data_IF_053481407721
#
_entry.id   IF_053481407721
#
_cell.length_a   1.000
_cell.length_b   1.000
_cell.length_c   1.000
_cell.angle_alpha   90.00
_cell.angle_beta   90.00
_cell.angle_gamma   90.00
#
_symmetry.space_group_name_H-M   'P 1'
#
loop_
_entity.id
_entity.type
_entity.pdbx_description
1 polymer ?
#
# COMPACT_ATOMS: atom_id res chain seq x y z
N UNK A 1 -19.46 24.41 -19.03
CA UNK A 1 -19.23 24.80 -20.19
C UNK A 1 -18.19 23.77 -20.82
N UNK A 2 -18.58 23.02 -21.71
CA UNK A 2 -18.44 22.11 -22.07
C UNK A 2 -16.37 22.61 -22.63
N UNK A 3 -15.34 22.13 -22.57
CA UNK A 3 -14.22 22.51 -22.69
C UNK A 3 -13.48 21.22 -23.09
N UNK A 4 -14.47 20.30 -24.02
CA UNK A 4 -13.97 19.06 -23.79
C UNK A 4 -14.25 18.69 -25.61
N UNK A 5 -13.86 19.91 -26.55
CA UNK A 5 -14.39 20.12 -28.07
C UNK A 5 -12.96 19.72 -28.82
N UNK A 6 -11.96 19.20 -28.36
CA UNK A 6 -10.71 18.57 -29.02
C UNK A 6 -10.47 17.25 -28.40
N UNK A 7 -10.77 16.65 -27.55
CA UNK A 7 -11.14 15.23 -27.17
C UNK A 7 -11.81 14.05 -27.89
N UNK A 8 -11.87 12.85 -27.87
CA UNK A 8 -12.33 11.98 -28.22
C UNK A 8 -13.82 11.92 -27.83
N UNK A 9 -14.77 12.05 -28.48
CA UNK A 9 -16.20 12.04 -28.04
C UNK A 9 -16.95 11.03 -26.65
N UNK A 10 -15.89 9.72 -26.65
CA UNK A 10 -16.38 9.01 -26.07
C UNK A 10 -15.51 9.06 -24.64
N UNK A 11 -14.65 9.51 -24.59
CA UNK A 11 -13.43 9.91 -23.34
C UNK A 11 -14.43 11.21 -22.95
N UNK A 12 -14.86 11.94 -23.52
CA UNK A 12 -15.76 13.39 -23.00
C UNK A 12 -17.16 13.33 -22.46
N UNK A 13 -17.66 11.73 -22.94
CA UNK A 13 -18.83 11.80 -22.37
C UNK A 13 -18.82 10.66 -21.28
N UNK A 14 -17.60 9.97 -20.93
CA UNK A 14 -16.98 9.09 -20.08
C UNK A 14 -16.87 10.29 -18.45
N UNK A 15 -15.73 11.32 -18.72
CA UNK A 15 -15.44 12.56 -18.03
C UNK A 15 -16.10 13.52 -18.09
N UNK A 16 -17.49 13.49 -18.48
CA UNK A 16 -18.84 14.02 -18.39
C UNK A 16 -19.90 13.66 -17.08
N UNK A 17 -19.87 12.46 -17.58
CA UNK A 17 -20.23 11.25 -16.44
C UNK A 17 -20.05 11.28 -15.34
N UNK A 18 -19.06 11.18 -15.35
CA UNK A 18 -17.81 11.44 -14.16
C UNK A 18 -18.24 12.77 -12.92
N UNK A 19 -18.13 13.69 -14.03
CA UNK A 19 -18.64 15.16 -12.97
C UNK A 19 -20.12 15.22 -12.67
N UNK A 20 -20.76 14.13 -13.05
CA UNK A 20 -21.97 13.86 -12.72
C UNK A 20 -22.75 13.25 -11.73
N UNK A 21 -21.31 12.90 -11.09
CA UNK A 21 -21.30 11.55 -10.31
C UNK A 21 -21.91 10.38 -10.47
N UNK A 22 -22.04 10.20 -11.78
CA UNK A 22 -22.08 8.89 -12.50
C UNK A 22 -21.44 7.68 -12.13
N UNK A 23 -22.26 6.70 -12.32
CA UNK A 23 -20.90 5.22 -11.71
C UNK A 23 -20.62 4.67 -13.01
N UNK A 24 -19.28 4.70 -13.27
CA UNK A 24 -18.42 4.62 -14.48
C UNK A 24 -18.14 2.55 -14.51
N UNK A 25 -18.30 1.97 -15.82
CA UNK A 25 -18.31 0.78 -15.98
C UNK A 25 -16.88 0.34 -15.77
N UNK A 26 -16.42 -1.44 -16.09
CA UNK A 26 -15.24 -1.72 -16.74
C UNK A 26 -14.70 -1.31 -18.20
N UNK A 27 -15.86 -1.12 -19.21
CA UNK A 27 -15.76 -0.46 -20.31
C UNK A 27 -15.13 0.93 -19.86
N UNK A 28 -15.68 1.83 -19.76
CA UNK A 28 -15.61 3.13 -19.48
C UNK A 28 -14.10 3.17 -19.24
N UNK A 29 -13.69 2.61 -17.74
CA UNK A 29 -12.18 2.06 -17.34
C UNK A 29 -11.04 1.70 -18.31
N UNK A 30 -11.37 0.53 -19.10
CA UNK A 30 -10.52 0.63 -20.08
C UNK A 30 -10.24 1.34 -21.25
N UNK A 31 -11.44 2.39 -22.09
CA UNK A 31 -11.27 3.27 -22.31
C UNK A 31 -10.12 4.27 -22.18
N UNK A 32 -10.67 4.96 -20.82
CA UNK A 32 -9.56 5.92 -20.44
C UNK A 32 -8.07 5.53 -20.39
N UNK A 33 -8.53 3.73 -20.21
CA UNK A 33 -6.72 3.81 -19.59
C UNK A 33 -6.23 3.82 -21.28
N UNK A 34 -6.53 3.24 -22.05
CA UNK A 34 -6.47 3.37 -23.69
C UNK A 34 -6.30 4.74 -24.18
N UNK A 35 -6.76 5.88 -23.56
CA UNK A 35 -6.88 6.82 -23.79
C UNK A 35 -5.27 7.89 -24.12
N UNK A 36 -5.60 8.74 -25.27
CA UNK A 36 -4.17 9.38 -26.15
C UNK A 36 -3.49 10.42 -24.83
N UNK A 37 -2.30 10.44 -25.30
CA UNK A 37 -1.68 11.42 -24.60
C UNK A 37 -2.33 12.74 -24.36
N UNK A 38 -2.62 13.01 -25.47
CA UNK A 38 -3.25 14.81 -25.97
C UNK A 38 -5.07 14.93 -24.53
N UNK A 39 -5.46 13.49 -24.15
CA UNK A 39 -6.43 13.65 -23.61
C UNK A 39 -6.25 13.59 -22.46
N UNK A 40 -5.04 13.46 -21.56
CA UNK A 40 -4.86 13.17 -20.64
C UNK A 40 -4.83 14.22 -19.70
N UNK A 41 -4.57 15.40 -19.99
CA UNK A 41 -4.82 16.96 -19.38
C UNK A 41 -6.32 16.90 -18.43
N UNK A 42 -7.45 16.40 -19.56
CA UNK A 42 -8.71 16.26 -19.56
C UNK A 42 -8.94 15.53 -18.43
N UNK A 43 -8.63 14.83 -18.41
CA UNK A 43 -8.53 13.65 -17.57
C UNK A 43 -7.77 13.76 -15.78
N UNK A 44 -6.65 14.43 -16.38
CA UNK A 44 -6.01 15.04 -15.05
C UNK A 44 -7.03 16.14 -14.20
N UNK A 45 -7.63 17.16 -14.78
CA UNK A 45 -8.50 18.32 -14.42
C UNK A 45 -9.48 17.65 -14.08
N UNK A 46 -10.06 16.64 -14.52
CA UNK A 46 -11.66 16.10 -13.74
C UNK A 46 -11.15 15.25 -12.90
N UNK A 47 -9.86 14.82 -12.51
CA UNK A 47 -9.43 13.87 -11.59
C UNK A 47 -9.47 14.79 -10.14
N UNK A 48 -9.07 16.17 -10.22
CA UNK A 48 -8.40 16.82 -9.26
C UNK A 48 -9.90 17.47 -8.87
N UNK A 49 -10.13 17.97 -10.13
CA UNK A 49 -11.75 18.66 -9.68
C UNK A 49 -12.70 17.49 -8.57
N UNK A 50 -12.79 16.47 -8.79
CA UNK A 50 -13.27 15.39 -8.04
C UNK A 50 -12.62 15.12 -6.98
N UNK A 51 -11.52 15.12 -6.81
CA UNK A 51 -10.79 15.08 -5.51
C UNK A 51 -11.19 16.33 -4.70
N UNK A 52 -10.82 17.52 -5.47
CA UNK A 52 -11.43 18.26 -4.71
C UNK A 52 -12.74 19.04 -3.86
N UNK A 53 -13.83 18.07 -4.65
CA UNK A 53 -15.21 17.85 -4.05
C UNK A 53 -15.12 16.94 -3.09
N UNK A 54 -14.34 15.96 -2.86
CA UNK A 54 -14.76 15.02 -1.95
C UNK A 54 -13.88 15.81 -0.40
N UNK A 55 -12.48 16.27 -0.50
CA UNK A 55 -11.54 16.72 0.28
C UNK A 55 -11.15 17.85 0.51
N UNK A 56 -11.39 18.67 0.19
CA UNK A 56 -10.98 20.27 -0.54
C UNK A 56 -9.83 20.11 -0.70
N UNK A 57 -8.71 20.87 -0.35
CA UNK A 57 -7.35 21.25 -0.56
C UNK A 57 -6.33 20.23 0.38
N UNK A 58 -7.29 19.79 1.17
CA UNK A 58 -6.63 18.52 2.38
C UNK A 58 -5.43 17.35 1.75
N UNK A 59 -4.61 17.48 2.04
CA UNK A 59 -3.58 16.04 1.53
C UNK A 59 -3.10 15.63 2.96
N UNK A 60 -3.26 14.28 3.10
CA UNK A 60 -3.14 13.91 4.69
C UNK A 60 -1.62 13.51 4.59
N UNK A 61 -1.04 12.73 5.71
CA UNK A 61 0.11 11.82 5.85
C UNK A 61 0.14 11.43 7.11
N UNK A 62 0.41 9.96 7.20
CA UNK A 62 0.64 9.51 8.46
C UNK A 62 2.17 9.68 9.11
N UNK A 63 2.73 9.63 10.27
CA UNK A 63 3.87 9.43 11.07
C UNK A 63 3.81 7.90 11.53
N UNK A 64 4.65 7.20 10.48
CA UNK A 64 4.80 5.43 10.85
C UNK A 64 6.30 4.78 10.71
N UNK A 65 6.19 3.67 10.90
CA UNK A 65 7.22 2.80 10.78
C UNK A 65 6.63 1.44 10.31
N UNK A 66 7.17 1.09 9.41
CA UNK A 66 7.44 -0.44 8.63
C UNK A 66 7.97 -1.32 9.41
N UNK A 67 7.55 -2.56 9.98
CA UNK A 67 8.39 -3.05 10.50
C UNK A 67 8.48 -4.75 9.91
N UNK A 68 9.12 -4.95 8.98
CA UNK A 68 9.47 -6.57 8.62
C UNK A 68 9.52 -7.66 9.01
N UNK A 69 9.27 -8.11 9.79
CA UNK A 69 9.75 -8.65 10.85
C UNK A 69 10.40 -10.31 10.16
N UNK A 70 10.17 -10.61 9.35
CA UNK A 70 10.91 -11.52 8.42
C UNK A 70 11.01 -11.63 6.59
N UNK A 71 11.65 -11.72 6.49
CA UNK A 71 11.77 -11.76 4.57
C UNK A 71 11.65 -13.42 4.35
N UNK A 72 11.57 -14.42 4.92
CA UNK A 72 11.80 -15.86 4.43
C UNK A 72 10.08 -15.95 4.47
N UNK A 73 10.15 -16.48 3.34
CA UNK A 73 8.77 -16.87 2.36
C UNK A 73 9.08 -18.01 1.63
N UNK A 74 7.75 -19.10 1.97
CA UNK A 74 7.60 -20.76 1.31
C UNK A 74 6.91 -20.19 -0.37
N UNK A 75 6.77 -18.37 -0.05
CA UNK A 75 5.81 -18.40 -1.69
C UNK A 75 7.13 -17.81 -2.93
N UNK A 76 7.08 -18.19 -4.27
CA UNK A 76 8.11 -17.70 -5.03
C UNK A 76 6.68 -16.85 -5.86
N UNK A 77 7.02 -15.61 -5.43
CA UNK A 77 6.32 -14.61 -6.21
C UNK A 77 7.18 -13.88 -7.54
N UNK A 78 7.20 -13.98 -9.05
CA UNK A 78 7.90 -13.53 -10.12
C UNK A 78 8.17 -11.95 -9.90
N UNK A 79 7.21 -11.15 -8.57
CA UNK A 79 7.64 -9.55 -8.83
C UNK A 79 7.88 -9.75 -7.45
N UNK A 80 8.45 -10.85 -6.55
CA UNK A 80 8.74 -9.68 -5.40
C UNK A 80 10.46 -10.17 -4.99
N UNK A 81 11.13 -9.22 -4.83
CA UNK A 81 12.44 -9.31 -4.92
C UNK A 81 12.72 -9.26 -3.26
N UNK A 82 12.03 -8.89 -2.41
CA UNK A 82 12.10 -8.98 -1.14
C UNK A 82 12.37 -10.44 -0.04
N UNK A 83 11.08 -11.61 -0.71
CA UNK A 83 11.23 -12.39 0.02
C UNK A 83 12.38 -13.62 -0.27
N UNK A 84 12.84 -14.51 0.40
CA UNK A 84 14.51 -15.00 0.45
C UNK A 84 13.45 -16.88 0.68
N UNK A 85 14.41 -17.47 -0.06
CA UNK A 85 14.09 -19.10 0.59
C UNK A 85 14.91 -19.51 2.17
N UNK A 86 13.93 -20.07 2.68
CA UNK A 86 14.09 -20.84 4.09
C UNK A 86 16.05 -20.84 4.09
N UNK A 87 16.55 -21.30 2.79
CA UNK A 87 17.49 -21.54 2.61
C UNK A 87 19.08 -21.09 2.45
N UNK A 88 18.63 -19.43 2.38
CA UNK A 88 18.78 -18.20 1.63
C UNK A 88 20.24 -17.96 3.25
N UNK A 89 21.25 -17.61 2.78
CA UNK A 89 21.73 -16.73 3.98
C UNK A 89 21.54 -15.20 4.79
N UNK A 90 20.59 -14.74 3.58
CA UNK A 90 19.75 -13.45 3.38
C UNK A 90 18.82 -13.45 4.62
N UNK A 91 18.05 -14.57 4.77
CA UNK A 91 16.98 -14.62 5.41
C UNK A 91 16.97 -14.34 6.61
N UNK A 92 16.17 -13.18 7.38
CA UNK A 92 16.32 -13.02 8.75
C UNK A 92 14.75 -13.52 9.98
N UNK A 93 14.90 -13.47 11.25
CA UNK A 93 13.84 -13.11 11.54
C UNK A 93 13.61 -12.46 12.77
N UNK A 94 12.97 -11.53 12.93
CA UNK A 94 13.16 -10.69 14.10
C UNK A 94 12.45 -11.37 15.57
N UNK A 95 13.00 -11.60 16.53
CA UNK A 95 12.13 -11.66 17.81
C UNK A 95 11.32 -10.67 18.18
N UNK A 96 10.07 -10.76 18.46
CA UNK A 96 9.38 -10.15 19.53
C UNK A 96 9.67 -8.75 20.08
N UNK A 97 10.38 -8.92 21.00
CA UNK A 97 11.52 -7.96 21.82
C UNK A 97 12.02 -6.90 20.77
N UNK A 98 12.18 -7.26 19.66
CA UNK A 98 13.42 -6.02 18.79
C UNK A 98 11.73 -5.56 18.14
N UNK A 99 10.64 -6.50 17.49
CA UNK A 99 9.68 -5.63 16.97
C UNK A 99 9.34 -4.27 17.92
N UNK A 100 8.94 -4.96 19.13
CA UNK A 100 8.67 -4.15 19.95
C UNK A 100 9.35 -2.97 20.21
N UNK A 101 10.67 -3.13 20.52
CA UNK A 101 11.83 -1.83 20.68
C UNK A 101 11.83 -1.20 19.67
N UNK A 102 11.90 -1.61 18.48
CA UNK A 102 11.20 -0.60 17.33
C UNK A 102 10.20 -0.13 16.99
N UNK A 103 8.96 -0.49 17.37
CA UNK A 103 7.81 0.52 17.35
C UNK A 103 7.79 1.21 18.77
N UNK A 104 8.81 1.08 20.02
CA UNK A 104 8.51 2.04 20.98
C UNK A 104 9.47 3.07 20.37
N UNK A 105 10.75 2.88 19.72
CA UNK A 105 11.54 4.00 19.16
C UNK A 105 10.65 4.52 18.20
N UNK A 106 10.33 4.35 17.21
CA UNK A 106 8.90 5.02 16.39
C UNK A 106 7.94 5.72 17.19
N UNK A 107 7.23 5.57 17.90
CA UNK A 107 6.72 6.21 19.14
C UNK A 107 7.10 7.22 19.46
N UNK A 108 8.04 7.21 20.16
CA UNK A 108 9.00 8.48 20.87
C UNK A 108 9.06 9.65 19.58
N UNK A 109 9.54 8.81 18.35
CA UNK A 109 9.61 9.73 17.32
C UNK A 109 8.07 10.65 16.87
N UNK A 110 7.03 10.02 17.50
CA UNK A 110 5.91 10.75 17.36
C UNK A 110 4.94 9.83 15.95
N UNK A 111 5.68 8.59 15.55
CA UNK A 111 4.62 7.84 14.73
C UNK A 111 3.14 7.51 15.49
N UNK A 112 2.26 7.12 15.00
CA UNK A 112 0.95 7.06 15.13
C UNK A 112 0.54 5.59 15.09
N UNK A 113 0.87 5.05 13.79
CA UNK A 113 1.49 3.43 13.19
C UNK A 113 2.57 2.80 13.37
N UNK A 114 2.12 1.75 13.31
CA UNK A 114 3.06 0.67 13.56
C UNK A 114 2.58 -0.68 12.01
N UNK A 115 3.60 -0.02 10.99
CA UNK A 115 2.83 -1.15 9.37
C UNK A 115 3.88 -2.68 9.77
N UNK A 116 3.20 -3.40 10.69
CA UNK A 116 3.53 -4.42 10.47
C UNK A 116 3.30 -6.08 9.43
N UNK A 117 4.51 -6.55 8.59
CA UNK A 117 4.53 -7.44 7.50
C UNK A 117 5.50 -8.39 7.57
N UNK A 118 5.06 -9.49 6.74
CA UNK A 118 6.14 -10.10 6.41
C UNK A 118 6.08 -11.27 5.51
N UNK A 119 7.47 -12.32 4.88
CA UNK A 119 7.15 -13.44 4.51
C UNK A 119 6.60 -14.31 5.42
N UNK A 120 6.31 -15.48 4.77
CA UNK A 120 5.28 -16.76 5.46
C UNK A 120 6.61 -17.67 5.59
N UNK A 121 7.24 -18.11 6.64
CA UNK A 121 8.30 -18.93 6.92
C UNK A 121 7.64 -19.94 7.41
N UNK A 122 8.33 -21.34 6.73
CA UNK A 122 7.49 -22.62 7.11
C UNK A 122 7.87 -22.80 8.52
N UNK A 123 6.52 -23.92 8.87
CA UNK A 123 6.57 -23.89 10.03
C UNK A 123 6.51 -23.13 11.19
N UNK A 124 6.36 -22.06 10.65
CA UNK A 124 5.70 -20.96 11.93
C UNK A 124 4.76 -21.02 12.72
N UNK A 125 5.10 -21.21 14.33
CA UNK A 125 3.82 -20.54 15.13
C UNK A 125 2.79 -20.07 14.23
N UNK A 126 1.55 -20.21 13.72
CA UNK A 126 0.25 -19.52 13.76
C UNK A 126 -0.08 -18.29 14.59
N UNK A 127 0.33 -18.51 16.05
CA UNK A 127 -0.11 -17.59 17.01
C UNK A 127 0.56 -16.36 17.39
N UNK A 128 1.82 -16.85 16.56
CA UNK A 128 2.75 -15.46 16.43
C UNK A 128 2.64 -14.06 16.04
N UNK A 129 1.50 -14.15 15.21
CA UNK A 129 0.87 -12.63 14.52
C UNK A 129 0.25 -11.87 15.83
N UNK A 130 -0.40 -12.68 16.61
CA UNK A 130 -1.20 -12.36 17.74
C UNK A 130 -0.33 -12.03 19.07
N UNK A 131 0.65 -12.68 19.07
CA UNK A 131 1.95 -12.37 20.03
C UNK A 131 2.52 -11.13 20.07
N UNK A 132 2.58 -10.72 18.61
CA UNK A 132 3.41 -9.67 18.15
C UNK A 132 1.94 -8.47 18.94
N UNK A 133 0.76 -8.26 18.42
CA UNK A 133 -0.27 -7.56 18.59
C UNK A 133 -0.10 -7.25 19.74
N UNK A 134 -0.05 -8.23 20.86
CA UNK A 134 -0.04 -8.26 22.10
C UNK A 134 1.02 -7.88 22.91
N UNK A 135 1.93 -8.01 22.64
CA UNK A 135 3.23 -7.73 23.08
C UNK A 135 3.69 -6.19 22.92
N UNK A 136 2.94 -5.38 21.80
CA UNK A 136 3.12 -4.56 21.46
C UNK A 136 1.93 -3.70 22.28
N UNK A 137 0.73 -4.15 22.14
CA UNK A 137 -0.30 -3.27 23.00
C UNK A 137 0.02 -3.47 24.54
N UNK A 138 0.83 -4.48 24.84
CA UNK A 138 1.12 -3.96 26.42
C UNK A 138 2.61 -2.84 26.74
N UNK A 139 3.22 -2.62 25.87
CA UNK A 139 3.99 -1.38 25.94
C UNK A 139 3.54 -0.42 25.46
N UNK A 140 2.26 -0.32 24.50
CA UNK A 140 1.91 0.91 23.83
C UNK A 140 0.79 0.64 23.91
N UNK A 141 -0.11 0.98 24.11
CA UNK A 141 -1.74 0.68 24.15
C UNK A 141 -2.26 1.28 23.37
N UNK A 142 -1.52 2.77 22.77
CA UNK A 142 -2.75 3.73 22.14
C UNK A 142 -1.93 3.90 20.57
N UNK A 143 -1.12 2.50 20.43
CA UNK A 143 -0.07 2.45 18.78
C UNK A 143 -1.36 1.93 17.79
N UNK A 144 -1.92 2.82 16.97
CA UNK A 144 -2.10 2.18 16.17
C UNK A 144 -1.18 0.58 15.58
N UNK A 145 -1.90 -0.52 15.27
CA UNK A 145 -1.04 -1.74 14.52
C UNK A 145 -1.85 -1.95 12.86
N UNK A 146 -1.36 -1.55 12.33
CA UNK A 146 -1.81 -1.84 10.73
C UNK A 146 -0.90 -3.21 9.95
N UNK A 147 -1.32 -4.19 10.33
CA UNK A 147 -0.76 -5.52 10.40
C UNK A 147 -1.42 -6.44 9.41
N UNK A 148 -0.34 -7.33 8.58
CA UNK A 148 -0.82 -8.66 8.63
C UNK A 148 -1.54 -8.58 7.26
N UNK A 149 -1.03 -8.84 6.04
CA UNK A 149 -1.83 -8.95 4.50
C UNK A 149 -3.24 -10.00 4.96
N UNK A 150 -3.93 -10.26 3.90
CA UNK A 150 -4.89 -10.90 3.27
C UNK A 150 -3.62 -12.44 3.71
N UNK A 151 -3.06 -12.49 2.80
CA UNK A 151 -2.23 -13.92 3.21
C UNK A 151 -1.40 -14.42 4.22
N UNK A 152 -1.11 -13.04 4.78
CA UNK A 152 -0.56 -13.64 6.64
C UNK A 152 -1.42 -14.11 7.50
N UNK A 153 -3.01 -13.38 7.13
CA UNK A 153 -4.12 -13.55 7.69
C UNK A 153 -4.71 -14.88 7.82
N UNK A 154 -4.56 -15.80 6.50
CA UNK A 154 -4.79 -17.02 5.92
C UNK A 154 -3.85 -17.69 6.38
N UNK A 155 -2.66 -17.39 5.82
CA UNK A 155 -1.93 -18.80 6.65
C UNK A 155 -1.65 -18.42 8.08
N UNK A 156 -1.67 -17.60 8.51
CA UNK A 156 -1.73 -17.47 10.61
C UNK A 156 -2.73 -19.00 10.73
N UNK A 157 -4.11 -18.71 10.17
CA UNK A 157 -5.30 -19.16 10.30
C UNK A 157 -5.25 -20.78 10.14
N UNK A 158 -4.68 -20.87 9.17
CA UNK A 158 -4.02 -22.48 9.20
C UNK A 158 -3.19 -23.08 9.41
N UNK A 159 -2.40 -22.67 10.02
CA UNK A 159 -1.18 -22.76 11.11
C UNK A 159 -1.27 -23.01 12.17
N UNK A 160 -2.40 -22.38 12.87
CA UNK A 160 -3.46 -22.13 14.10
C UNK A 160 -4.97 -23.72 13.73
N UNK A 161 -4.76 -23.79 13.01
CA UNK A 161 -5.91 -24.84 12.65
C UNK A 161 -7.07 -24.30 13.31
N UNK A 162 -7.39 -22.92 12.57
CA UNK A 162 -8.63 -22.22 12.70
C UNK A 162 -9.10 -21.58 11.17
N UNK A 163 -10.69 -21.26 11.43
CA UNK A 163 -10.99 -20.48 10.23
C UNK A 163 -10.74 -19.50 10.34
N UNK A 164 -10.94 -18.34 9.09
CA UNK A 164 -10.33 -16.95 8.83
C UNK A 164 -11.17 -15.97 10.07
N UNK A 165 -12.29 -16.36 10.30
CA UNK A 165 -13.19 -15.42 11.30
C UNK A 165 -12.53 -15.13 12.63
N UNK A 166 -12.55 -16.74 12.90
CA UNK A 166 -12.14 -16.67 14.78
C UNK A 166 -10.72 -15.68 14.54
N UNK A 167 -10.05 -16.73 13.38
CA UNK A 167 -8.44 -15.82 13.62
C UNK A 167 -8.50 -14.43 13.95
N UNK A 168 -9.55 -13.71 12.98
CA UNK A 168 -9.31 -12.15 12.85
C UNK A 168 -9.69 -11.77 14.04
N UNK A 169 -11.05 -12.35 14.77
CA UNK A 169 -11.52 -12.11 16.13
C UNK A 169 -9.71 -12.05 17.02
N UNK A 170 -9.25 -13.02 17.23
CA UNK A 170 -7.93 -13.57 18.15
C UNK A 170 -7.23 -12.32 18.06
N UNK A 171 -7.03 -11.63 16.38
CA UNK A 171 -6.28 -10.43 16.65
C UNK A 171 -7.06 -9.31 16.53
N UNK A 172 -8.07 -9.16 16.75
CA UNK A 172 -8.68 -8.07 16.56
C UNK A 172 -8.56 -7.60 18.27
N UNK A 173 -8.81 -8.82 19.47
CA UNK A 173 -8.95 -8.65 20.60
C UNK A 173 -6.98 -8.59 21.28
N UNK A 174 -6.43 -8.99 20.08
CA UNK A 174 -4.63 -9.01 20.34
C UNK A 174 -4.48 -7.40 19.97
N UNK A 175 -5.38 -6.19 19.58
CA UNK A 175 -5.64 -5.04 18.93
C UNK A 175 -4.98 -4.80 17.99
N UNK A 176 -4.74 -4.99 17.23
CA UNK A 176 -4.89 -5.47 15.35
C UNK A 176 -6.13 -4.13 14.96
N UNK A 177 -4.98 -2.68 14.67
CA UNK A 177 -6.12 -1.90 14.45
C UNK A 177 -6.61 -1.77 12.66
N UNK A 178 -6.14 -2.02 11.99
CA UNK A 178 -6.62 -2.30 10.50
C UNK A 178 -5.34 -2.79 9.39
N UNK A 179 -6.20 -3.25 8.66
CA UNK A 179 -5.46 -4.72 7.39
C UNK A 179 -4.59 -4.26 6.55
N UNK A 180 -3.60 -4.41 5.90
CA UNK A 180 -2.81 -3.24 5.08
C UNK A 180 -3.81 -4.68 3.73
N UNK A 181 -4.00 -3.85 2.63
CA UNK A 181 -4.90 -4.22 1.36
C UNK A 181 -3.73 -4.97 0.37
N UNK A 182 -2.67 -5.71 0.82
CA UNK A 182 -1.26 -5.96 0.39
C UNK A 182 -1.97 -7.37 -0.70
N UNK A 183 -1.05 -7.72 -0.95
CA UNK A 183 -1.30 -9.75 -1.39
C UNK A 183 -2.76 -9.33 -2.28
N UNK A 184 -2.89 -8.25 -2.83
CA UNK A 184 -4.15 -8.21 -3.84
C UNK A 184 -3.32 -8.03 -5.36
N UNK A 185 -2.21 -7.40 -5.22
CA UNK A 185 -1.58 -7.75 -6.96
C UNK A 185 -2.41 -6.91 -7.97
N UNK A 186 -3.06 -8.11 -8.84
CA UNK A 186 -3.70 -7.83 -9.67
C UNK A 186 -5.18 -8.93 -9.09
N UNK A 187 -6.47 -8.46 -9.23
CA UNK A 187 -7.19 -9.46 -8.21
C UNK A 187 -7.72 -10.01 -9.54
N UNK A 188 -7.31 -10.85 -10.16
CA UNK A 188 -7.18 -11.73 -11.65
C UNK A 188 -6.53 -13.03 -11.48
N UNK A 189 -7.26 -14.09 -11.39
CA UNK A 189 -6.92 -15.23 -11.22
C UNK A 189 -6.20 -15.49 -11.68
N UNK A 190 -6.02 -15.31 -13.17
CA UNK A 190 -5.75 -16.32 -14.15
C UNK A 190 -4.04 -15.26 -14.25
N UNK A 191 -3.92 -14.12 -13.56
CA UNK A 191 -2.96 -13.22 -14.02
C UNK A 191 -1.87 -13.55 -12.58
N UNK A 192 -2.45 -14.15 -11.49
CA UNK A 192 -2.00 -14.35 -10.36
C UNK A 192 -1.44 -15.83 -10.40
N UNK A 193 -2.06 -16.44 -10.96
CA UNK A 193 -1.36 -18.08 -11.47
C UNK A 193 -0.32 -17.81 -12.13
N UNK A 194 -0.22 -16.97 -13.10
CA UNK A 194 0.77 -16.55 -13.80
C UNK A 194 2.00 -16.19 -12.74
N UNK A 195 2.09 -14.92 -12.24
CA UNK A 195 2.53 -13.84 -12.07
C UNK A 195 3.31 -14.34 -10.33
N UNK A 196 2.75 -15.24 -9.73
CA UNK A 196 2.17 -15.30 -8.24
C UNK A 196 1.90 -16.76 -7.67
N UNK A 197 2.22 -18.24 -8.37
CA UNK A 197 1.64 -19.20 -8.15
C UNK A 197 1.76 -19.90 -6.74
N UNK A 198 0.42 -20.23 -6.21
CA UNK A 198 0.57 -20.73 -5.05
C UNK A 198 0.41 -19.81 -3.91
N UNK A 199 0.24 -18.16 -3.82
CA UNK A 199 -0.56 -17.35 -3.10
C UNK A 199 -2.17 -17.49 -3.33
N UNK A 200 -2.66 -17.14 -2.20
CA UNK A 200 -3.92 -16.56 -1.72
C UNK A 200 -4.61 -16.90 -3.33
N UNK A 201 -5.63 -17.19 -2.78
CA UNK A 201 -6.35 -17.24 -4.26
C UNK A 201 -7.68 -15.51 -4.11
N UNK A 202 -7.64 -15.49 -5.48
CA UNK A 202 -8.99 -13.88 -5.33
C UNK A 202 -9.82 -14.23 -4.57
N UNK A 203 -10.43 -15.22 -4.51
CA UNK A 203 -11.71 -15.78 -3.31
C UNK A 203 -11.15 -15.69 -2.35
N UNK A 204 -10.33 -16.29 -1.76
CA UNK A 204 -9.88 -15.92 -0.17
C UNK A 204 -9.69 -14.67 0.20
N UNK A 205 -8.73 -13.70 -0.81
CA UNK A 205 -9.01 -12.77 -0.71
C UNK A 205 -9.77 -11.50 -0.20
N UNK A 206 -10.88 -11.85 -1.43
CA UNK A 206 -12.41 -11.23 -0.94
C UNK A 206 -12.83 -11.92 -0.03
N UNK A 207 -12.50 -12.95 0.63
CA UNK A 207 -13.19 -13.62 1.46
C UNK A 207 -12.46 -13.47 3.03
N UNK A 208 -11.57 -13.06 3.03
CA UNK A 208 -10.39 -12.75 4.19
C UNK A 208 -10.64 -10.96 4.74
N UNK A 209 -11.38 -10.20 3.11
CA UNK A 209 -11.69 -8.85 3.58
C UNK A 209 -12.94 -8.36 4.12
N UNK A 210 -13.65 -9.04 3.41
CA UNK A 210 -15.19 -8.93 3.71
C UNK A 210 -15.37 -9.50 5.19
N UNK A 211 -15.09 -10.65 5.78
CA UNK A 211 -14.93 -11.10 6.56
C UNK A 211 -14.57 -9.98 7.91
N UNK A 212 -12.70 -9.61 7.48
CA UNK A 212 -12.61 -8.17 8.61
C UNK A 212 -13.58 -7.05 8.51
N UNK A 213 -14.19 -6.70 7.60
CA UNK A 213 -14.76 -5.49 7.32
C UNK A 213 -15.81 -5.54 7.91
N UNK A 214 -16.43 -6.58 8.76
CA UNK A 214 -17.72 -6.95 8.65
C UNK A 214 -17.82 -7.25 10.30
N UNK A 215 -16.38 -7.82 11.27
CA UNK A 215 -15.77 -8.11 12.31
C UNK A 215 -15.24 -6.15 12.52
N UNK A 216 -15.54 -5.38 12.07
CA UNK A 216 -15.16 -3.95 12.36
C UNK A 216 -13.80 -3.94 12.15
N UNK A 217 -13.05 -4.59 11.47
CA UNK A 217 -11.75 -4.02 10.70
C UNK A 217 -11.16 -3.76 9.83
N UNK A 218 -11.15 -2.03 9.43
CA UNK A 218 -10.92 -1.88 8.44
C UNK A 218 -9.84 -2.33 7.73
N UNK A 219 -9.44 -2.06 6.05
CA UNK A 219 -8.40 -2.41 5.26
C UNK A 219 -7.77 -1.49 4.76
N UNK A 220 -6.90 -0.89 4.43
CA UNK A 220 -6.52 -0.65 3.38
C UNK A 220 -6.80 -0.96 1.48
N UNK A 221 -6.57 -0.36 0.12
CA UNK A 221 -6.58 -1.79 -0.70
C UNK A 221 -5.54 -0.96 -1.84
N UNK A 222 -5.01 -2.06 -2.74
CA UNK A 222 -3.84 -2.15 -3.30
C UNK A 222 -4.27 -2.25 -4.74
N UNK A 223 -3.51 -1.89 -5.83
CA UNK A 223 -3.08 -3.05 -6.78
C UNK A 223 -1.37 -2.51 -7.30
N UNK A 224 -0.85 -3.34 -7.85
CA UNK A 224 0.59 -3.95 -8.56
C UNK A 224 0.23 -3.40 -10.25
N UNK A 225 0.78 -2.62 -10.72
CA UNK A 225 0.21 -2.36 -12.01
C UNK A 225 2.01 -1.99 -12.60
N UNK A 226 1.63 -2.00 -13.97
CA UNK A 226 2.55 -1.49 -15.05
C UNK A 226 3.69 -3.16 -15.16
N UNK A 227 3.17 -4.64 -14.86
CA UNK A 227 3.88 -5.47 -15.63
C UNK A 227 3.35 -5.72 -17.13
N UNK A 228 2.83 -7.35 -16.97
CA UNK A 228 2.17 -7.80 -17.80
C UNK A 228 0.98 -7.65 -17.60
N UNK A 229 0.02 -6.85 -17.10
CA UNK A 229 -1.37 -6.77 -17.24
C UNK A 229 -1.67 -5.74 -18.16
N UNK A 230 -3.04 -6.49 -18.79
CA UNK A 230 -3.70 -5.31 -19.79
C UNK A 230 -4.79 -4.34 -19.00
N UNK A 231 -4.90 -3.57 -19.48
CA UNK A 231 -6.06 -2.40 -18.91
C UNK A 231 -7.57 -3.42 -18.42
N UNK A 232 -7.79 -4.12 -18.85
CA UNK A 232 -8.97 -4.77 -18.81
C UNK A 232 -8.47 -5.20 -17.05
N UNK A 233 -7.87 -5.58 -16.66
CA UNK A 233 -7.32 -6.60 -15.22
C UNK A 233 -7.17 -4.78 -14.90
N UNK A 234 -6.83 -4.15 -14.97
CA UNK A 234 -6.87 -2.90 -14.08
C UNK A 234 -7.67 -2.52 -13.73
N UNK A 235 -9.41 -2.49 -15.23
CA UNK A 235 -10.64 -2.25 -14.67
C UNK A 235 -11.40 -3.02 -14.06
N UNK A 236 -11.45 -3.92 -14.29
CA UNK A 236 -12.17 -5.15 -13.33
C UNK A 236 -11.61 -5.16 -11.79
N UNK A 237 -10.56 -4.66 -11.74
CA UNK A 237 -9.47 -4.57 -10.33
C UNK A 237 -10.62 -3.32 -9.21
N UNK A 238 -10.27 -2.45 -10.53
CA UNK A 238 -11.17 -1.18 -9.88
C UNK A 238 -12.71 -1.53 -9.43
N UNK A 239 -12.99 -2.33 -9.96
CA UNK A 239 -14.34 -2.51 -10.07
C UNK A 239 -14.69 -3.21 -8.74
N UNK A 240 -14.17 -4.37 -8.82
CA UNK A 240 -14.12 -5.37 -7.57
C UNK A 240 -14.35 -4.52 -6.14
N UNK A 241 -12.92 -3.58 -6.24
CA UNK A 241 -12.76 -2.99 -5.03
C UNK A 241 -14.03 -2.08 -4.62
N UNK A 242 -14.48 -1.74 -5.86
CA UNK A 242 -15.91 -0.41 -5.51
C UNK A 242 -17.39 -1.32 -5.09
N UNK A 243 -17.08 -2.90 -5.56
CA UNK A 243 -18.43 -3.70 -5.15
C UNK A 243 -18.54 -4.09 -3.52
N UNK A 244 -16.76 -4.34 -3.65
CA UNK A 244 -16.76 -4.55 -2.07
C UNK A 244 -17.14 -3.81 -0.85
N UNK A 245 -16.61 -2.71 -1.47
CA UNK A 245 -16.67 -0.83 -0.70
C UNK A 245 -18.28 -0.92 -0.56
N UNK A 246 -18.79 -0.86 -1.79
CA UNK A 246 -20.66 -0.86 -1.56
C UNK A 246 -21.12 -1.55 -0.19
N UNK A 247 -20.77 -2.93 -0.53
CA UNK A 247 -21.20 -3.98 0.97
C UNK A 247 -20.52 -3.79 1.69
N UNK A 248 -19.30 -3.53 1.99
CA UNK A 248 -18.70 -3.59 3.64
C UNK A 248 -18.24 -2.23 4.00
N UNK A 249 -18.06 -0.91 3.33
CA UNK A 249 -17.52 -0.10 3.27
C UNK A 249 -16.45 0.06 4.87
N UNK A 250 -15.30 -0.74 4.18
CA UNK A 250 -14.51 -1.26 5.63
C UNK A 250 -12.95 -0.57 4.80
N UNK A 251 -13.18 -0.33 2.93
CA UNK A 251 -11.74 0.86 3.06
C UNK A 251 -11.77 1.41 3.62
N UNK A 252 -10.32 2.04 3.75
CA UNK A 252 -9.79 3.51 3.93
C UNK A 252 -9.49 4.38 3.25
N UNK A 253 -8.95 3.66 1.79
CA UNK A 253 -7.79 4.17 0.98
C UNK A 253 -7.54 3.28 -0.11
N UNK A 254 -7.26 3.67 -1.66
CA UNK A 254 -6.55 3.31 -2.64
C UNK A 254 -5.21 3.58 -2.98
N UNK A 255 -4.06 2.37 -2.92
CA UNK A 255 -2.49 2.87 -2.87
C UNK A 255 -2.40 2.21 -4.79
N UNK A 256 -2.17 2.67 -5.77
CA UNK A 256 -1.61 2.63 -6.70
C UNK A 256 -0.07 2.19 -6.34
N UNK A 257 0.34 0.88 -6.64
CA UNK A 257 2.01 0.39 -6.60
C UNK A 257 2.62 0.19 -7.73
N UNK A 258 3.15 1.45 -8.36
CA UNK A 258 3.77 0.81 -9.72
C UNK A 258 4.76 -0.60 -9.41
N UNK A 259 4.82 -1.39 -10.52
CA UNK A 259 5.55 -2.16 -10.33
C UNK A 259 7.50 -1.92 -10.72
N UNK A 260 8.13 -2.15 -9.77
CA UNK A 260 9.32 -1.95 -9.62
C UNK A 260 10.41 -2.86 -10.21
N UNK A 261 10.43 -3.22 -11.46
CA UNK A 261 11.07 -4.13 -12.13
C UNK A 261 12.95 -4.73 -11.80
N UNK A 262 13.55 -4.07 -11.71
CA UNK A 262 15.05 -4.02 -11.20
C UNK A 262 15.55 -4.92 -10.84
N UNK A 263 15.15 -5.29 -9.43
CA UNK A 263 15.16 -6.87 -9.10
C UNK A 263 14.42 -7.65 -8.99
N UNK A 264 13.35 -7.50 -9.74
CA UNK A 264 11.96 -8.38 -9.61
C UNK A 264 12.47 -10.07 -10.82
N UNK A 265 12.18 -10.99 -10.09
CA UNK A 265 12.93 -12.40 -10.94
C UNK A 265 11.96 -12.48 -12.52
N UNK A 266 11.02 -11.96 -12.23
CA UNK A 266 10.20 -12.38 -13.35
C UNK A 266 10.52 -11.37 -14.99
N UNK A 267 11.40 -10.03 -14.38
CA UNK A 267 11.76 -9.22 -15.42
C UNK A 267 13.10 -9.58 -15.55
N UNK A 268 14.10 -9.68 -14.54
CA UNK A 268 15.06 -10.47 -14.55
C UNK A 268 15.41 -11.57 -15.50
N UNK A 269 14.56 -12.40 -15.70
CA UNK A 269 14.83 -13.60 -15.99
C UNK A 269 13.82 -13.98 -17.28
N UNK A 270 13.35 -12.61 -17.31
CA UNK A 270 12.32 -12.64 -18.81
C UNK A 270 11.05 -13.85 -18.77
N UNK A 271 10.50 -13.93 -17.72
CA UNK A 271 9.96 -14.98 -17.85
C UNK A 271 8.52 -14.63 -18.74
N UNK A 272 8.43 -13.77 -18.97
CA UNK A 272 6.76 -13.39 -20.26
C UNK A 272 7.59 -12.31 -21.22
N UNK A 273 7.29 -12.55 -22.32
CA UNK A 273 7.48 -11.83 -23.64
C UNK A 273 6.98 -10.44 -23.62
N UNK A 274 6.08 -10.18 -23.14
CA UNK A 274 5.63 -8.88 -23.38
C UNK A 274 5.66 -8.21 -21.53
N UNK A 275 6.41 -8.86 -20.84
CA UNK A 275 7.47 -8.16 -19.49
C UNK A 275 7.47 -6.67 -19.68
N UNK A 276 7.06 -6.01 -19.19
CA UNK A 276 7.29 -4.48 -19.21
C UNK A 276 8.91 -3.82 -17.68
N UNK A 277 9.12 -2.42 -18.06
CA UNK A 277 9.93 -2.09 -16.99
C UNK A 277 9.44 -1.10 -16.85
N UNK A 278 8.15 -1.90 -15.68
CA UNK A 278 7.54 -0.88 -14.79
C UNK A 278 6.09 0.00 -15.51
N UNK A 279 5.65 0.66 -15.02
CA UNK A 279 4.33 1.84 -15.57
C UNK A 279 5.21 2.98 -16.21
N UNK A 280 4.89 3.54 -17.55
CA UNK A 280 5.48 4.97 -17.85
C UNK A 280 4.56 6.33 -17.09
N UNK A 281 5.35 6.93 -16.90
CA UNK A 281 4.97 8.31 -16.01
C UNK A 281 3.21 8.77 -16.07
N UNK A 282 2.98 8.28 -17.77
CA UNK A 282 1.54 8.85 -18.46
C UNK A 282 1.11 7.34 -17.44
N UNK A 283 0.91 6.25 -17.67
CA UNK A 283 0.60 5.56 -17.35
C UNK A 283 -0.04 5.59 -15.54
N UNK A 284 1.10 5.81 -14.89
CA UNK A 284 1.01 6.58 -13.01
C UNK A 284 -0.18 7.22 -13.51
N UNK A 285 0.41 8.69 -14.12
CA UNK A 285 -1.00 9.76 -14.08
C UNK A 285 -2.56 9.24 -14.27
N UNK A 286 -2.61 8.15 -15.42
CA UNK A 286 -4.03 7.41 -16.04
C UNK A 286 -3.91 6.55 -14.79
N UNK A 287 -3.46 5.85 -13.60
CA UNK A 287 -3.88 4.81 -12.73
C UNK A 287 -4.15 5.74 -11.72
N UNK A 288 -3.82 7.09 -11.39
CA UNK A 288 -4.61 7.58 -9.99
C UNK A 288 -5.70 8.26 -10.37
N UNK A 289 -5.48 9.06 -11.89
CA UNK A 289 -6.66 9.76 -11.84
C UNK A 289 -8.12 8.87 -12.56
N UNK A 290 -7.46 7.21 -12.97
CA UNK A 290 -8.88 6.81 -13.69
C UNK A 290 -9.24 5.98 -12.21
N UNK A 291 -8.97 6.09 -11.41
CA UNK A 291 -9.08 5.19 -10.17
C UNK A 291 -9.84 6.51 -9.10
N UNK A 292 -9.29 7.90 -8.96
CA UNK A 292 -10.03 9.39 -8.78
C UNK A 292 -12.11 8.76 -9.48
N UNK A 293 -12.19 8.84 -10.73
CA UNK A 293 -12.95 9.02 -11.79
C UNK A 293 -14.06 7.54 -11.05
N UNK A 294 -13.28 6.32 -11.15
CA UNK A 294 -14.04 5.09 -10.48
C UNK A 294 -14.06 4.64 -8.99
N UNK A 295 -13.47 5.30 -8.39
CA UNK A 295 -13.83 4.77 -6.93
C UNK A 295 -14.45 6.54 -6.00
N UNK A 296 -14.59 7.46 -6.70
CA UNK A 296 -15.47 8.73 -6.72
C UNK A 296 -17.07 8.06 -5.62
N UNK A 297 -16.91 8.91 -4.44
CA UNK A 297 -17.88 8.64 -3.40
C UNK A 297 -17.82 7.59 -2.66
N UNK A 298 -17.06 6.50 -3.34
CA UNK A 298 -16.88 5.14 -2.86
C UNK A 298 -15.26 4.80 -2.05
N UNK A 299 -14.54 5.39 -2.14
CA UNK A 299 -13.09 5.57 -1.77
C UNK A 299 -12.41 6.40 -1.70
N UNK A 300 -12.35 7.86 -1.16
CA UNK A 300 -11.84 8.96 -1.50
C UNK A 300 -10.93 9.31 -0.81
N UNK A 301 -9.93 8.02 -0.22
CA UNK A 301 -8.85 8.59 -0.02
C UNK A 301 -7.92 7.54 -1.08
N UNK A 302 -7.09 8.59 -1.80
CA UNK A 302 -5.94 7.98 -3.17
C UNK A 302 -4.74 8.09 -2.67
N UNK A 303 -4.36 7.27 -2.12
CA UNK A 303 -2.42 7.72 -1.84
C UNK A 303 -1.63 7.42 -2.93
N UNK A 304 -0.01 7.90 -2.89
CA UNK A 304 0.52 8.05 -3.71
C UNK A 304 1.99 7.69 -2.88
N UNK A 305 2.50 6.31 -3.43
CA UNK A 305 3.67 5.91 -2.95
C UNK A 305 5.03 6.16 -3.44
N UNK A 306 5.18 7.17 -2.68
CA UNK A 306 6.61 8.18 -2.56
C UNK A 306 7.64 7.21 -2.98
N UNK A 307 8.08 6.31 -2.44
CA UNK A 307 8.85 5.65 -2.53
C UNK A 307 9.02 5.09 -3.80
N UNK A 308 8.22 4.64 -4.55
CA UNK A 308 7.90 4.57 -5.87
C UNK A 308 8.07 5.04 -7.22
N UNK A 309 7.06 6.47 -6.81
CA UNK A 309 7.21 7.74 -7.89
C UNK A 309 8.30 8.77 -8.00
N UNK A 310 8.89 8.78 -6.34
CA UNK A 310 9.66 9.58 -6.25
C UNK A 310 8.92 10.98 -5.63
N UNK A 311 9.80 12.03 -5.15
CA UNK A 311 9.60 13.50 -4.55
C UNK A 311 8.42 14.14 -5.35
N UNK A 312 9.44 14.15 -6.73
CA UNK A 312 8.87 15.26 -7.38
C UNK A 312 7.70 15.08 -8.13
N UNK A 313 7.93 13.43 -8.69
CA UNK A 313 6.58 13.51 -9.67
C UNK A 313 5.24 13.22 -8.36
N UNK A 314 5.43 12.78 -7.37
CA UNK A 314 4.49 12.56 -6.37
C UNK A 314 3.59 13.72 -5.76
N UNK A 315 4.78 14.84 -5.65
CA UNK A 315 3.91 16.34 -5.73
C UNK A 315 2.84 16.61 -6.85
N UNK A 316 3.27 16.59 -8.31
CA UNK A 316 2.45 16.50 -9.53
C UNK A 316 1.50 15.46 -9.62
N UNK A 317 1.67 14.43 -9.12
CA UNK A 317 0.17 13.49 -9.22
C UNK A 317 -0.82 14.46 -7.84
N UNK A 318 -0.62 14.96 -6.83
CA UNK A 318 -1.89 15.81 -5.91
C UNK A 318 -2.55 16.57 -6.65
N UNK A 319 -2.08 17.10 -8.02
CA UNK A 319 -2.80 17.48 -8.95
C UNK A 319 -4.00 16.62 -10.22
N UNK A 320 -3.92 15.23 -10.02
CA UNK A 320 -4.06 14.15 -10.53
C UNK A 320 -5.00 13.46 -9.82
N UNK A 321 -5.49 13.56 -8.98
CA UNK A 321 -6.83 12.82 -7.91
C UNK A 321 -6.39 12.30 -6.39
N UNK A 322 -5.02 12.22 -6.35
CA UNK A 322 -4.47 12.09 -5.33
C UNK A 322 -4.76 13.14 -3.86
N UNK A 323 -4.80 12.36 -2.73
CA UNK A 323 -5.16 13.59 -1.93
C UNK A 323 -4.11 12.82 -0.33
N UNK A 324 -3.66 11.57 -0.44
CA UNK A 324 -2.86 11.22 0.54
C UNK A 324 -0.91 10.91 0.40
N UNK A 325 -0.39 11.70 0.88
CA UNK A 325 1.12 11.15 0.43
C UNK A 325 1.83 10.08 1.53
N UNK A 326 0.68 9.47 1.83
CA UNK A 326 1.20 8.06 2.96
C UNK A 326 1.71 8.24 4.10
N UNK A 327 2.99 7.44 4.02
CA UNK A 327 3.67 7.45 5.47
C UNK A 327 5.08 7.84 5.08
N UNK A 328 5.45 8.19 6.80
CA UNK A 328 6.98 8.79 6.84
C UNK A 328 7.99 7.01 6.47
N UNK A 329 7.35 6.38 7.11
CA UNK A 329 7.98 4.84 6.33
C UNK A 329 9.19 4.38 7.24
N UNK A 330 9.49 5.00 8.07
CA UNK A 330 10.92 4.54 8.73
C UNK A 330 11.49 3.33 8.46
N UNK A 331 12.32 3.34 7.68
CA UNK A 331 12.64 1.85 7.24
C UNK A 331 11.98 1.18 6.10
N UNK A 332 11.59 1.72 5.28
CA UNK A 332 10.56 1.03 4.08
C UNK A 332 11.81 0.43 3.17
N UNK A 333 11.43 -1.00 3.77
CA UNK A 333 12.63 -2.06 3.27
C UNK A 333 12.19 -2.74 1.79
N UNK A 334 10.63 -3.08 1.30
CA UNK A 334 10.14 -3.74 0.57
C UNK A 334 10.47 -3.07 -0.82
N UNK A 335 10.32 -1.62 -1.42
CA UNK A 335 10.73 -0.84 -2.50
C UNK A 335 12.06 -1.03 -2.30
N UNK A 336 12.66 -1.19 -1.41
CA UNK A 336 14.14 -0.79 -1.45
C UNK A 336 14.64 -2.25 -1.93
N UNK A 337 14.68 -3.34 -1.29
CA UNK A 337 15.44 -4.41 -1.86
C UNK A 337 14.37 -4.67 -3.53
N UNK A 338 13.45 -4.45 -4.08
CA UNK A 338 13.18 -4.11 -5.23
C UNK A 338 13.89 -2.91 -6.16
N UNK A 339 14.89 -2.48 -5.96
CA UNK A 339 15.96 -1.60 -6.45
C UNK A 339 15.05 -0.22 -6.37
N UNK A 340 13.88 0.32 -5.65
CA UNK A 340 13.46 1.63 -5.46
C UNK A 340 14.59 2.70 -5.00
N UNK A 341 15.24 3.55 -5.49
CA UNK A 341 16.36 4.78 -5.16
C UNK A 341 15.42 5.99 -4.25
N UNK A 342 14.53 5.98 -4.17
CA UNK A 342 13.88 7.40 -3.77
C UNK A 342 13.98 7.51 -2.10
N UNK A 343 14.63 6.66 -1.44
CA UNK A 343 14.61 6.49 0.16
C UNK A 343 14.07 5.81 0.97
N UNK A 344 14.04 5.74 2.01
CA UNK A 344 13.40 4.61 3.18
C UNK A 344 12.87 5.65 4.29
N UNK A 345 12.59 6.95 4.33
CA UNK A 345 12.38 8.00 5.27
C UNK A 345 12.34 9.36 4.46
N UNK A 346 10.73 9.75 4.68
CA UNK A 346 10.60 10.89 4.77
C UNK A 346 10.15 12.21 5.67
N UNK A 347 10.25 12.99 5.97
CA UNK A 347 10.09 13.75 7.96
C UNK A 347 9.06 14.23 7.52
N UNK A 348 8.31 14.63 8.51
CA UNK A 348 6.83 15.43 8.57
C UNK A 348 6.82 16.57 7.74
N UNK A 349 8.36 17.35 7.64
CA UNK A 349 8.12 18.87 7.66
C UNK A 349 8.51 18.60 5.69
N UNK A 350 9.69 17.78 5.63
CA UNK A 350 9.38 17.82 3.98
C UNK A 350 8.19 17.12 3.19
N UNK A 351 7.48 16.20 3.60
CA UNK A 351 6.01 16.20 3.45
C UNK A 351 4.91 17.40 3.29
N UNK A 352 5.06 17.90 4.57
CA UNK A 352 4.00 19.32 4.58
C UNK A 352 4.71 20.24 2.93
N UNK A 353 6.63 20.59 3.32
CA UNK A 353 6.92 21.42 2.42
C UNK A 353 6.38 20.88 0.92
N UNK A 354 6.70 19.65 0.63
CA UNK A 354 5.91 19.43 -0.97
C UNK A 354 4.66 19.37 -0.97
N UNK A 355 3.29 19.35 0.12
CA UNK A 355 2.30 19.28 -0.26
C UNK A 355 1.71 21.18 0.14
N UNK A 356 2.74 22.07 0.69
CA UNK A 356 2.23 23.55 0.44
C UNK A 356 2.90 23.57 -1.10
N UNK A 357 4.00 23.33 -1.42
CA UNK A 357 4.57 24.29 -2.59
C UNK A 357 3.38 23.33 -3.51
N UNK A 358 2.46 22.24 -3.28
CA UNK A 358 1.58 21.97 -4.81
C UNK A 358 0.03 22.97 -4.56
N UNK A 359 -0.05 23.87 -3.42
CA UNK A 359 -0.95 24.77 -3.27
C UNK A 359 -2.02 24.15 -2.62
N UNK A 360 -1.27 23.14 -1.86
CA UNK A 360 -2.24 22.30 -0.72
C UNK A 360 -2.06 22.10 0.79
N UNK A 361 -2.91 21.70 0.95
CA UNK A 361 -3.31 22.02 2.63
C UNK A 361 -2.65 20.93 3.30
N UNK A 362 -1.85 20.36 4.13
CA UNK A 362 -1.14 19.18 4.73
C UNK A 362 -1.71 19.28 6.29
N UNK A 363 -2.37 17.84 6.10
CA UNK A 363 -2.58 17.02 7.71
C UNK A 363 -2.36 16.06 7.56
N UNK A 364 -2.02 15.38 9.33
CA UNK A 364 -1.63 14.38 9.91
C UNK A 364 -3.34 13.68 9.68
N UNK A 365 -2.85 12.67 9.54
CA UNK A 365 -4.30 11.12 9.41
C UNK A 365 -3.81 10.49 10.39
N UNK A 366 -4.85 10.11 11.12
CA UNK A 366 -4.93 8.09 12.04
C UNK A 366 -4.58 7.47 10.69
N UNK A 367 -4.45 5.97 10.85
CA UNK A 367 -4.80 4.95 9.86
C UNK A 367 -6.17 4.94 9.59
N UNK A 368 -7.23 5.01 10.05
CA UNK A 368 -8.23 5.10 9.94
C UNK A 368 -9.05 6.39 9.57
N UNK A 369 -7.93 7.58 8.53
CA UNK A 369 -8.45 8.37 8.04
C UNK A 369 -9.14 9.65 9.00
N UNK A 370 -8.93 9.70 10.68
CA UNK A 370 -9.30 10.40 11.35
C UNK A 370 -8.11 11.99 10.98
N UNK A 371 -8.16 12.71 10.90
CA UNK A 371 -7.46 14.36 10.81
C UNK A 371 -6.94 14.58 12.58
N UNK A 372 -5.81 14.26 12.68
CA UNK A 372 -5.01 14.84 14.07
C UNK A 372 -4.83 15.93 14.07
N UNK A 373 -4.24 16.45 12.71
CA UNK A 373 -3.56 17.93 13.18
C UNK A 373 -3.84 18.40 11.25
N UNK A 374 -4.21 19.56 11.16
CA UNK A 374 -3.67 20.24 10.22
C UNK A 374 -3.03 21.61 10.32
N UNK A 375 -2.06 21.55 9.57
CA UNK A 375 -0.62 22.45 9.73
C UNK A 375 -0.61 23.38 8.97
N UNK A 376 -1.11 24.71 9.52
CA UNK A 376 -1.01 26.14 9.21
C UNK A 376 0.59 26.19 8.75
N UNK A 377 0.69 27.54 8.55
CA UNK A 377 1.91 28.44 8.07
C UNK A 377 3.35 28.30 9.16
N UNK A 378 2.87 28.48 10.19
CA UNK A 378 4.16 28.95 11.01
C UNK A 378 4.02 27.80 12.12
N UNK A 379 4.27 26.54 12.11
CA UNK A 379 4.26 25.16 13.01
C UNK A 379 5.91 24.60 13.05
N UNK A 380 6.15 24.23 14.36
CA UNK A 380 6.98 23.80 15.29
C UNK A 380 7.00 22.52 14.54
N UNK A 381 8.28 21.77 14.50
CA UNK A 381 9.22 20.48 14.16
C UNK A 381 8.36 19.42 14.69
N UNK A 382 8.21 18.46 14.36
CA UNK A 382 7.71 17.38 14.83
C UNK A 382 9.00 16.71 15.27
N UNK A 383 8.38 15.26 16.71
CA UNK A 383 10.17 14.72 16.89
C UNK A 383 10.83 13.95 15.94
N UNK A 384 10.50 13.45 15.15
CA UNK A 384 11.27 12.88 13.72
C UNK A 384 11.70 14.00 13.32
N UNK A 385 11.36 15.09 12.81
CA UNK A 385 12.04 16.24 12.21
C UNK A 385 13.55 16.50 12.47
N UNK A 386 13.31 16.44 13.99
CA UNK A 386 14.56 16.70 14.97
C UNK A 386 16.00 15.51 15.01
N UNK A 387 15.63 14.74 14.36
CA UNK A 387 16.73 13.17 14.17
C UNK A 387 17.48 13.93 12.83
N UNK A 388 18.95 14.40 13.34
CA UNK A 388 19.95 14.63 12.26
C UNK A 388 20.68 13.51 11.58
N UNK A 389 20.68 12.12 12.28
CA UNK A 389 21.35 10.50 12.08
C UNK A 389 20.15 9.95 11.44
N UNK A 390 19.68 9.61 10.40
CA UNK A 390 18.81 8.50 10.46
C UNK A 390 19.42 7.74 10.33
N UNK A 391 20.42 7.45 9.98
CA UNK A 391 21.21 6.05 10.31
C UNK A 391 20.82 4.62 10.89
N UNK A 392 20.30 5.94 12.60
CA UNK A 392 20.11 5.00 14.03
C UNK A 392 18.97 4.14 13.71
N UNK A 393 18.28 4.01 12.77
CA UNK A 393 17.50 3.23 12.13
C UNK A 393 17.67 2.16 11.70
N UNK A 394 18.64 1.99 11.28
CA UNK A 394 19.72 0.75 10.11
C UNK A 394 18.91 1.40 8.74
N UNK A 395 19.37 -0.21 7.83
CA UNK A 395 18.89 -0.35 6.84
C UNK A 395 18.50 -1.53 6.22
N UNK A 396 17.73 -2.09 5.43
CA UNK A 396 17.61 -3.33 4.93
C UNK A 396 18.93 -3.84 4.50
N UNK A 397 19.95 -3.89 4.18
CA UNK A 397 20.97 -3.84 3.64
C UNK A 397 22.09 -4.48 5.19
N UNK A 398 21.68 -3.98 6.17
CA UNK A 398 22.87 -3.81 7.30
C UNK A 398 21.84 -5.16 7.90
N UNK A 399 20.46 -5.30 8.28
CA UNK A 399 19.62 -6.09 8.95
C UNK A 399 19.83 -7.38 7.96
N UNK A 400 19.90 -7.66 6.89
CA UNK A 400 19.95 -9.02 6.06
C UNK A 400 21.38 -9.84 6.69
N UNK A 401 22.52 -8.64 7.11
CA UNK A 401 24.04 -9.38 7.48
C UNK A 401 24.09 -9.52 8.69
N UNK A 402 23.46 -9.29 9.47
CA UNK A 402 23.09 -9.37 11.16
C UNK A 402 23.01 -10.76 11.59
N UNK A 403 24.02 -11.33 11.72
CA UNK A 403 23.90 -12.95 12.02
C UNK A 403 23.00 -13.30 13.48
N UNK A 404 22.51 -12.11 14.35
CA UNK A 404 21.88 -12.03 15.32
C UNK A 404 20.40 -12.61 14.47
N UNK A 405 20.28 -12.23 13.83
CA UNK A 405 18.53 -11.96 13.32
C UNK A 405 18.94 -12.83 12.50
N UNK A 406 19.53 -13.69 11.85
CA UNK A 406 19.52 -14.84 10.90
C UNK A 406 18.83 -16.09 10.88
N UNK A 407 17.07 -16.41 9.79
CA UNK A 407 16.65 -17.15 9.80
C UNK A 407 17.56 -18.22 10.09
N UNK A 408 17.31 -19.51 11.07
CA UNK A 408 17.49 -20.76 11.62
C UNK A 408 16.76 -21.77 11.00
N UNK A 409 16.72 -22.08 10.26
CA UNK A 409 15.73 -23.37 9.92
C UNK A 409 15.29 -24.08 11.10
N UNK A 410 14.27 -24.26 11.44
CA UNK A 410 13.58 -24.87 12.52
C UNK A 410 13.39 -26.58 12.33
N UNK A 411 14.77 -26.91 11.82
CA UNK A 411 15.29 -28.20 11.78
C UNK A 411 16.52 -28.33 11.88
N UNK A 412 16.63 -28.41 13.12
CA UNK A 412 18.11 -29.04 13.73
C UNK A 412 17.39 -29.62 15.38
N UNK A 413 16.06 -30.62 15.56
CA UNK A 413 16.11 -31.38 16.23
C UNK A 413 15.23 -32.17 16.21
#
# INVERSE_FOLDING_TARGET
MNNFSKIDPVIADILNRALDDKELSVKDAVELFECSDSELNSLIIVADKLRKRNVDDLVTFVVNRNVNFTNVCIKHCGFCAFSRDFREEEGYFLPVEEIVKRTKEAWKLGATEVCIQAGLPPKMNGYMYIDICKAIKRELPKIHIHGFSPEEILYGAVRSETNVEDYLKMLKEAGVGSLPGTAAEILDQDMRDKISPGRITVQDWIHVIKTAHRLGISSTSTIMYGHIEKPIHRANHLVLLREIQKETHGFTEFVPLSFIYTEAPMFKHKLFDDITAGPTKNEVIKMHAIARLMLNNYINNIQVSWVKEGIEFSQFLLSAGVNDFGGTLINESISTAAGAQNGQLLKPRQIRDIIRRAGKIPAQRTSTYKIMKVYGDEESDEPLDKVNDVTIFGSYRQLTKLDKYRFKSLTRN
#
